data_IF_119276127754
#
_entry.id   IF_119276127754
#
_cell.length_a   1.000
_cell.length_b   1.000
_cell.length_c   1.000
_cell.angle_alpha   90.00
_cell.angle_beta   90.00
_cell.angle_gamma   90.00
#
_symmetry.space_group_name_H-M   'P 1'
#
loop_
_entity.id
_entity.type
_entity.pdbx_description
1 polymer ?
#
# COMPACT_ATOMS: atom_id res chain seq x y z
N UNK A 1 14.49 -22.42 5.80
CA UNK A 1 13.92 -21.73 6.98
C UNK A 1 12.88 -20.65 6.27
N UNK A 2 11.69 -20.40 7.28
CA UNK A 2 10.50 -20.16 7.14
C UNK A 2 10.94 -18.70 6.84
N UNK A 3 10.12 -17.99 5.94
CA UNK A 3 10.52 -16.84 4.87
C UNK A 3 9.34 -15.47 6.16
N UNK A 4 9.58 -14.81 6.63
CA UNK A 4 8.65 -13.96 7.84
C UNK A 4 8.02 -13.13 6.90
N UNK A 5 6.88 -12.61 6.64
CA UNK A 5 6.40 -11.75 6.09
C UNK A 5 5.68 -10.56 6.91
N UNK A 6 5.84 -9.44 7.04
CA UNK A 6 5.33 -8.45 7.43
C UNK A 6 4.97 -7.58 6.65
N UNK A 7 2.77 -7.53 7.18
CA UNK A 7 2.33 -6.22 6.76
C UNK A 7 2.32 -5.13 7.24
N UNK A 8 2.88 -3.98 6.94
CA UNK A 8 2.44 -2.53 7.79
C UNK A 8 1.65 -1.59 7.99
N UNK A 9 0.87 -1.53 7.85
CA UNK A 9 -0.03 -0.65 7.72
C UNK A 9 0.08 0.75 8.48
N UNK A 10 0.74 2.02 7.84
CA UNK A 10 1.12 3.53 8.45
C UNK A 10 -0.35 4.24 8.36
N UNK A 11 -0.24 4.43 9.26
CA UNK A 11 -1.41 5.66 9.66
C UNK A 11 -1.07 6.92 10.58
N UNK A 12 -1.38 8.03 10.40
CA UNK A 12 -0.84 9.12 10.90
C UNK A 12 -2.37 10.10 11.30
N UNK A 13 -1.95 10.36 12.21
CA UNK A 13 -3.67 11.49 12.89
C UNK A 13 -3.35 12.65 12.26
N UNK A 14 -2.30 13.61 12.15
CA UNK A 14 -1.99 14.70 11.20
C UNK A 14 -2.17 14.42 10.15
N UNK A 15 -3.35 14.43 9.40
CA UNK A 15 -3.32 14.86 8.33
C UNK A 15 -4.18 16.33 7.71
N UNK A 16 -3.72 16.57 6.66
CA UNK A 16 -3.60 18.41 6.53
C UNK A 16 -5.31 18.57 5.89
N UNK A 17 -5.85 17.24 4.97
CA UNK A 17 -7.04 17.45 4.30
C UNK A 17 -8.17 16.61 5.22
N UNK A 18 -8.05 16.04 6.16
CA UNK A 18 -8.74 15.52 6.83
C UNK A 18 -8.36 14.84 8.30
N UNK A 19 -8.07 15.60 9.20
CA UNK A 19 -7.48 14.87 10.52
C UNK A 19 -8.13 13.78 11.76
N UNK A 20 -7.13 12.93 11.81
CA UNK A 20 -7.86 11.62 12.27
C UNK A 20 -8.69 10.80 11.33
N UNK A 21 -8.28 10.76 10.13
CA UNK A 21 -8.77 10.30 8.71
C UNK A 21 -8.53 8.54 9.00
N UNK A 22 -7.73 7.64 9.43
CA UNK A 22 -7.99 6.78 10.17
C UNK A 22 -8.86 6.39 11.07
N UNK A 23 -9.48 6.86 11.58
CA UNK A 23 -10.32 6.50 12.49
C UNK A 23 -11.55 7.49 12.22
N UNK A 24 -11.69 7.86 11.32
CA UNK A 24 -13.42 7.91 10.28
C UNK A 24 -13.91 6.84 10.30
N UNK A 25 -15.59 7.02 10.47
CA UNK A 25 -15.76 5.56 10.57
C UNK A 25 -16.80 5.55 9.05
N UNK A 26 -16.77 4.92 8.07
CA UNK A 26 -16.82 4.03 6.67
C UNK A 26 -18.29 3.43 7.05
N UNK A 27 -19.38 3.37 7.20
CA UNK A 27 -20.14 2.83 7.07
C UNK A 27 -20.24 2.12 8.75
N UNK A 28 -20.28 3.22 9.32
CA UNK A 28 -20.05 1.97 10.85
C UNK A 28 -18.67 2.19 11.50
N UNK A 29 -18.15 1.38 10.63
CA UNK A 29 -16.48 1.12 10.88
C UNK A 29 -15.03 1.88 10.70
N UNK A 30 -14.45 1.96 11.57
CA UNK A 30 -12.97 2.52 11.64
C UNK A 30 -12.30 2.48 10.05
N UNK A 31 -11.86 3.20 9.71
CA UNK A 31 -11.21 3.02 8.36
C UNK A 31 -10.10 2.10 8.71
N UNK A 32 -8.85 2.33 9.72
CA UNK A 32 -8.20 1.91 10.42
C UNK A 32 -8.18 0.01 10.30
N UNK A 33 -9.69 -0.04 10.77
CA UNK A 33 -10.01 -1.22 11.15
C UNK A 33 -10.16 -1.91 10.08
N UNK A 34 -10.80 -1.65 8.85
CA UNK A 34 -10.86 -1.96 7.48
C UNK A 34 -9.85 -2.26 6.74
N UNK A 35 -8.87 -1.74 7.37
CA UNK A 35 -7.32 -2.23 6.50
C UNK A 35 -6.58 -2.89 7.22
N UNK A 36 -6.55 -3.13 8.62
CA UNK A 36 -6.32 -4.19 9.49
C UNK A 36 -6.79 -5.62 9.21
N UNK A 37 -8.40 -5.99 8.85
CA UNK A 37 -9.11 -6.85 8.87
C UNK A 37 -8.93 -7.00 7.35
N UNK A 38 -8.29 -6.80 6.58
CA UNK A 38 -8.21 -6.61 4.87
C UNK A 38 -6.10 -7.93 5.29
N UNK A 39 -5.47 -7.42 6.13
CA UNK A 39 -4.09 -7.70 6.33
C UNK A 39 -4.59 -9.25 7.28
N UNK A 40 -5.36 -8.89 8.35
CA UNK A 40 -5.75 -9.94 9.06
C UNK A 40 -6.28 -11.68 8.59
N UNK A 41 -6.77 -10.75 7.69
CA UNK A 41 -7.72 -12.25 6.38
C UNK A 41 -6.36 -12.57 5.87
N UNK A 42 -5.41 -12.01 5.31
CA UNK A 42 -4.50 -12.74 4.51
C UNK A 42 -2.95 -13.53 5.59
N UNK A 43 -3.04 -12.99 6.80
CA UNK A 43 -2.10 -14.11 7.63
C UNK A 43 -3.09 -15.24 8.54
N UNK A 44 -4.16 -14.95 8.11
CA UNK A 44 -5.60 -16.35 8.54
C UNK A 44 -4.39 -17.60 7.36
N UNK A 45 -4.26 -16.99 6.34
CA UNK A 45 -4.10 -18.61 5.18
C UNK A 45 -2.49 -18.38 4.95
N UNK A 46 -1.36 -17.45 5.33
CA UNK A 46 -0.06 -18.06 5.43
C UNK A 46 0.66 -17.40 6.90
N UNK A 47 1.09 -18.46 7.39
CA UNK A 47 1.57 -18.84 9.41
C UNK A 47 2.31 -17.93 9.18
N UNK A 48 3.37 -18.05 8.36
CA UNK A 48 4.47 -16.88 8.53
C UNK A 48 4.54 -15.43 8.55
N UNK A 49 3.07 -14.88 8.13
CA UNK A 49 2.18 -13.72 7.89
C UNK A 49 2.40 -12.99 9.02
N UNK A 50 2.40 -12.10 9.15
CA UNK A 50 1.95 -10.96 10.13
C UNK A 50 1.74 -9.25 10.00
N UNK A 51 0.99 -8.75 11.26
CA UNK A 51 0.77 -7.67 10.49
C UNK A 51 0.45 -6.30 11.58
N UNK A 52 0.73 -5.23 11.44
CA UNK A 52 1.11 -4.29 12.21
C UNK A 52 0.65 -2.68 11.74
N UNK A 53 -0.16 -2.00 12.64
CA UNK A 53 -0.21 -0.58 12.55
C UNK A 53 1.18 0.04 13.03
N UNK A 54 1.21 0.84 11.95
CA UNK A 54 2.58 1.97 12.43
C UNK A 54 1.71 3.17 12.44
N UNK A 55 2.24 3.84 13.75
CA UNK A 55 1.48 5.86 14.07
C UNK A 55 2.35 6.26 14.57
N UNK A 56 2.84 7.40 14.72
CA UNK A 56 2.97 8.59 15.90
C UNK A 56 2.34 9.08 16.79
N UNK A 57 0.76 8.64 16.87
CA UNK A 57 -0.34 8.98 17.77
C UNK A 57 -0.95 7.84 18.63
N UNK A 58 -0.88 8.60 19.80
CA UNK A 58 -1.61 7.64 20.89
C UNK A 58 -3.01 7.29 21.07
N UNK A 59 -3.79 8.51 20.03
CA UNK A 59 -5.15 7.89 19.81
C UNK A 59 -5.71 6.68 19.09
N UNK A 60 -4.35 6.42 17.99
CA UNK A 60 -4.62 5.53 16.82
C UNK A 60 -3.87 4.15 17.52
N UNK A 61 -2.94 4.54 18.76
CA UNK A 61 -2.76 2.91 19.24
C UNK A 61 -3.82 2.62 20.12
N UNK A 62 -4.48 3.53 20.89
CA UNK A 62 -5.82 3.03 21.98
C UNK A 62 -6.78 2.44 21.44
N UNK A 63 -7.10 3.35 20.41
CA UNK A 63 -7.76 2.63 19.54
C UNK A 63 -7.33 1.37 18.96
N UNK A 64 -6.60 0.70 18.50
CA UNK A 64 -5.60 -0.48 17.88
C UNK A 64 -6.11 -1.91 19.20
N UNK A 65 -5.65 -0.80 20.67
CA UNK A 65 -5.63 -1.90 21.98
C UNK A 65 -6.81 -2.47 22.33
N UNK A 66 -7.92 -1.84 21.95
CA UNK A 66 -8.86 -1.60 22.24
C UNK A 66 -9.93 -2.47 21.62
N UNK A 67 -9.64 -2.89 20.24
CA UNK A 67 -10.22 -3.36 18.64
C UNK A 67 -9.45 -4.82 19.02
N UNK A 68 -8.31 -5.17 19.45
CA UNK A 68 -7.47 -6.24 19.48
C UNK A 68 -6.46 -5.93 17.89
N UNK A 69 -5.97 -5.28 17.70
CA UNK A 69 -5.25 -4.41 16.39
C UNK A 69 -3.85 -4.47 16.98
N UNK A 70 -2.70 -5.33 16.34
CA UNK A 70 -1.54 -4.94 16.88
C UNK A 70 -1.28 -3.49 16.04
N UNK A 71 -0.45 -2.94 17.18
CA UNK A 71 0.37 -1.63 16.48
C UNK A 71 1.72 -0.89 17.24
N UNK A 72 1.96 -0.36 16.75
CA UNK A 72 3.50 0.28 17.27
C UNK A 72 3.79 1.88 17.35
N UNK A 73 4.05 2.53 17.94
CA UNK A 73 4.23 3.79 17.84
C UNK A 73 5.61 3.90 17.03
N UNK A 74 5.64 4.55 16.28
CA UNK A 74 6.98 5.06 15.10
C UNK A 74 7.23 6.55 15.48
N UNK A 75 8.52 6.99 15.17
CA UNK A 75 8.94 8.37 15.09
C UNK A 75 7.38 9.38 14.24
N UNK A 76 7.09 10.38 15.25
CA UNK A 76 6.99 11.88 14.82
C UNK A 76 7.45 12.16 13.20
N UNK A 77 8.93 12.09 13.56
CA UNK A 77 9.70 12.11 12.14
C UNK A 77 9.77 11.99 10.68
N UNK A 78 9.03 10.63 10.68
CA UNK A 78 8.66 10.05 9.56
C UNK A 78 7.87 10.92 9.01
N UNK A 79 8.75 11.00 7.11
CA UNK A 79 8.04 12.43 6.11
C UNK A 79 7.13 11.61 5.19
N UNK A 80 6.65 10.10 5.66
CA UNK A 80 5.87 9.13 4.65
C UNK A 80 5.63 8.15 5.12
N UNK A 81 4.76 7.33 4.44
CA UNK A 81 4.12 6.11 4.86
C UNK A 81 5.10 4.99 4.76
N UNK A 82 6.17 5.39 3.77
CA UNK A 82 7.00 4.24 3.95
C UNK A 82 8.36 4.55 4.71
N UNK A 83 9.02 5.74 5.35
CA UNK A 83 9.64 5.34 6.09
C UNK A 83 9.03 5.27 7.81
N UNK A 84 7.84 5.53 7.70
CA UNK A 84 7.11 5.05 8.95
C UNK A 84 7.16 3.47 8.58
N UNK A 85 7.06 2.57 8.42
CA UNK A 85 6.89 0.72 7.46
C UNK A 85 8.35 0.94 7.99
N UNK A 86 9.41 1.18 7.39
CA UNK A 86 10.62 1.37 7.99
C UNK A 86 11.17 1.38 9.35
N UNK A 87 10.70 2.44 9.90
CA UNK A 87 10.76 2.80 11.58
C UNK A 87 10.05 1.35 12.38
N UNK A 88 8.67 1.19 11.75
CA UNK A 88 8.23 -0.02 12.36
C UNK A 88 8.44 -1.09 12.13
N UNK A 89 9.59 -1.87 10.98
CA UNK A 89 10.24 -2.42 10.97
C UNK A 89 11.26 -2.33 11.50
N UNK A 90 12.41 -1.72 11.63
CA UNK A 90 13.69 -1.71 12.74
C UNK A 90 13.45 -1.62 14.47
N UNK A 91 11.81 -1.65 14.80
CA UNK A 91 11.51 -1.62 16.27
C UNK A 91 10.93 -3.27 16.27
N UNK A 92 11.11 -4.52 15.23
CA UNK A 92 10.29 -5.92 15.30
C UNK A 92 11.99 -6.48 16.23
N UNK A 93 11.87 -7.63 17.06
CA UNK A 93 12.63 -8.07 17.39
C UNK A 93 13.02 -9.08 16.63
N UNK A 94 12.57 -9.28 15.25
CA UNK A 94 12.95 -10.35 14.17
C UNK A 94 12.96 -9.81 13.32
N UNK A 95 13.54 -9.41 12.12
CA UNK A 95 13.42 -9.07 10.52
C UNK A 95 12.77 -10.01 9.65
N UNK A 96 11.97 -8.80 9.20
CA UNK A 96 11.12 -10.01 7.96
C UNK A 96 11.85 -10.20 6.86
N UNK A 97 11.58 -10.80 6.09
CA UNK A 97 12.35 -11.26 5.04
C UNK A 97 11.42 -10.58 3.53
N UNK A 98 10.29 -10.37 4.03
CA UNK A 98 9.49 -9.24 2.74
C UNK A 98 8.11 -8.34 3.99
N UNK A 99 8.83 -6.73 3.08
CA UNK A 99 7.61 -5.96 3.92
C UNK A 99 6.46 -5.78 2.97
N UNK A 100 5.37 -5.54 3.39
CA UNK A 100 4.44 -4.98 2.24
C UNK A 100 3.79 -3.97 3.11
N UNK A 101 4.13 -2.77 2.48
CA UNK A 101 2.96 -1.56 2.58
C UNK A 101 1.99 -1.39 2.38
N UNK A 102 0.94 -2.14 3.40
CA UNK A 102 -0.67 -1.34 3.37
C UNK A 102 -1.10 -0.37 3.52
N UNK A 103 -1.37 0.22 2.62
CA UNK A 103 -1.49 1.78 3.22
C UNK A 103 -2.82 2.01 3.80
N UNK A 104 -2.89 2.65 5.11
CA UNK A 104 -3.95 2.75 5.63
C UNK A 104 -5.04 3.84 5.33
N UNK A 105 -5.29 4.31 4.60
CA UNK A 105 -6.02 4.49 3.43
C UNK A 105 -6.89 4.31 2.61
N UNK A 106 -6.30 3.22 1.90
CA UNK A 106 -6.56 2.19 1.18
C UNK A 106 -7.83 0.74 1.78
N UNK A 107 -8.88 1.14 2.50
CA UNK A 107 -9.87 0.49 2.99
C UNK A 107 -10.65 -0.48 1.67
N UNK A 108 -10.28 -0.28 0.40
CA UNK A 108 -10.62 -1.49 -0.46
C UNK A 108 -9.79 -2.28 -1.48
N UNK A 109 -8.81 -2.21 -0.77
CA UNK A 109 -7.89 -2.92 -0.99
C UNK A 109 -8.03 -4.72 -1.23
N UNK A 110 -8.13 -4.93 -2.53
CA UNK A 110 -8.92 -6.54 -2.22
C UNK A 110 -7.88 -7.49 -2.03
N UNK A 111 -7.90 -8.46 -1.13
CA UNK A 111 -7.31 -9.29 -0.60
C UNK A 111 -6.22 -10.06 -1.44
N UNK A 112 -6.85 -10.60 -2.38
CA UNK A 112 -6.04 -11.39 -3.62
C UNK A 112 -4.95 -10.23 -4.06
N UNK A 113 -5.11 -8.97 -3.95
CA UNK A 113 -3.22 -7.88 -4.51
C UNK A 113 -2.87 -8.89 -3.44
N UNK A 114 -2.38 -8.72 -2.72
CA UNK A 114 -1.92 -8.93 -1.44
C UNK A 114 -0.97 -10.17 -1.37
N UNK A 115 -2.46 -11.30 -1.91
CA UNK A 115 -1.84 -12.63 -1.77
C UNK A 115 -1.09 -13.07 -2.93
N UNK A 116 -0.99 -12.17 -4.10
CA UNK A 116 -0.60 -12.30 -5.48
C UNK A 116 0.70 -12.05 -4.92
N UNK A 117 1.28 -10.58 -4.68
CA UNK A 117 2.25 -10.21 -4.12
C UNK A 117 3.07 -11.10 -3.59
N UNK A 118 2.47 -11.81 -1.92
CA UNK A 118 3.27 -12.56 -1.52
C UNK A 118 3.88 -13.96 -2.80
N UNK A 119 2.60 -14.28 -3.53
CA UNK A 119 3.34 -15.38 -4.12
C UNK A 119 4.17 -15.16 -5.24
N UNK A 120 4.08 -14.10 -6.07
CA UNK A 120 5.28 -13.68 -6.86
C UNK A 120 6.35 -13.33 -6.12
N UNK A 121 6.54 -12.62 -5.00
CA UNK A 121 7.99 -13.03 -4.21
C UNK A 121 8.22 -13.64 -3.94
N UNK A 122 7.58 -15.29 -3.58
CA UNK A 122 8.25 -16.30 -3.23
C UNK A 122 8.61 -16.90 -4.72
N UNK A 123 8.48 -16.48 -5.56
CA UNK A 123 8.54 -17.36 -6.75
C UNK A 123 9.60 -16.85 -7.82
N UNK A 124 9.47 -15.49 -7.80
CA UNK A 124 10.48 -14.55 -8.08
C UNK A 124 11.01 -13.47 -7.31
N UNK A 125 13.02 -14.26 -6.83
CA UNK A 125 12.93 -13.19 -6.17
C UNK A 125 13.56 -11.61 -6.62
N UNK A 126 12.48 -10.41 -6.33
CA UNK A 126 13.27 -8.90 -6.88
C UNK A 126 13.18 -8.64 -5.57
N UNK A 127 13.61 -7.00 -5.36
CA UNK A 127 13.89 -6.00 -4.26
C UNK A 127 12.70 -5.34 -3.92
N UNK A 128 11.70 -5.31 -4.99
CA UNK A 128 10.18 -4.19 -4.71
C UNK A 128 9.50 -5.33 -5.48
N UNK A 129 8.07 -5.33 -5.08
CA UNK A 129 7.36 -5.62 -6.00
C UNK A 129 5.96 -4.38 -5.86
N UNK A 130 5.70 -4.04 -7.03
CA UNK A 130 4.29 -3.58 -7.00
C UNK A 130 3.33 -3.33 -7.83
N UNK A 131 1.52 -3.71 -7.57
CA UNK A 131 0.95 -4.11 -8.43
C UNK A 131 0.81 -3.11 -9.41
N UNK A 132 0.14 -3.70 -10.53
CA UNK A 132 -0.14 -2.54 -12.00
C UNK A 132 -1.45 -3.11 -12.73
N UNK A 133 -2.02 -2.32 -13.29
CA UNK A 133 -2.68 -3.07 -14.45
C UNK A 133 -2.24 -2.39 -15.45
N UNK A 134 -2.87 -3.25 -16.48
CA UNK A 134 -3.03 -2.82 -17.90
C UNK A 134 -4.17 -1.87 -18.29
N UNK A 135 -3.65 -0.89 -18.79
CA UNK A 135 -4.80 0.05 -19.05
C UNK A 135 -5.25 -0.28 -20.54
N UNK A 136 -6.62 -0.70 -21.01
CA UNK A 136 -7.45 -0.52 -22.22
C UNK A 136 -7.61 1.01 -22.59
N UNK A 137 -8.08 0.90 -24.08
CA UNK A 137 -7.66 2.55 -24.36
C UNK A 137 -8.85 3.35 -24.27
N UNK A 138 -9.75 2.77 -23.74
CA UNK A 138 -10.60 3.69 -22.97
C UNK A 138 -10.33 4.25 -21.02
N UNK A 139 -9.86 3.56 -20.62
CA UNK A 139 -9.12 3.49 -19.32
C UNK A 139 -7.98 4.35 -19.61
N UNK A 140 -6.80 4.35 -20.92
CA UNK A 140 -6.08 5.55 -20.90
C UNK A 140 -6.78 6.93 -21.05
N UNK A 141 -7.64 6.92 -22.07
CA UNK A 141 -8.67 8.52 -22.39
C UNK A 141 -9.04 8.89 -20.89
N UNK A 142 -9.40 7.91 -19.84
CA UNK A 142 -9.78 8.08 -18.82
C UNK A 142 -9.12 9.04 -17.98
N UNK A 143 -7.74 7.90 -18.15
CA UNK A 143 -6.51 8.42 -17.11
C UNK A 143 -6.40 9.99 -17.79
N UNK A 144 -5.94 10.21 -19.23
CA UNK A 144 -5.21 11.28 -19.92
C UNK A 144 -6.19 12.47 -19.48
N UNK A 145 -8.07 12.23 -19.15
CA UNK A 145 -8.56 13.13 -19.44
C UNK A 145 -8.58 13.77 -17.72
N UNK A 146 -8.45 12.75 -16.96
CA UNK A 146 -8.35 13.16 -15.22
C UNK A 146 -6.95 13.61 -14.97
N UNK A 147 -6.53 13.65 -15.74
CA UNK A 147 -5.01 14.34 -15.40
C UNK A 147 -4.95 15.87 -15.74
N UNK A 148 -6.00 16.36 -16.40
CA UNK A 148 -6.47 17.81 -16.70
C UNK A 148 -6.68 18.27 -15.34
N UNK A 149 -7.20 17.76 -14.24
CA UNK A 149 -7.75 18.39 -13.34
C UNK A 149 -6.97 18.02 -12.16
N UNK A 150 -6.30 16.90 -12.27
CA UNK A 150 -5.54 16.16 -10.97
C UNK A 150 -4.26 15.72 -11.80
N UNK A 151 -3.12 16.64 -11.97
CA UNK A 151 -2.07 15.93 -12.81
C UNK A 151 -0.75 14.86 -12.17
N UNK A 152 -1.34 14.96 -11.13
CA UNK A 152 -0.07 14.34 -10.00
C UNK A 152 -1.30 13.30 -9.60
N UNK A 153 -1.77 12.60 -10.06
CA UNK A 153 -2.52 11.29 -9.86
C UNK A 153 -2.69 10.41 -10.97
N UNK A 154 -2.48 9.05 -10.59
CA UNK A 154 -2.44 7.71 -11.43
C UNK A 154 -0.99 7.62 -11.76
N UNK A 155 -0.03 7.52 -10.93
CA UNK A 155 1.48 7.21 -11.82
C UNK A 155 1.53 5.91 -12.67
N UNK A 156 2.00 6.23 -13.62
CA UNK A 156 2.07 5.29 -15.02
C UNK A 156 2.99 4.45 -15.02
N UNK A 157 3.34 3.59 -15.13
CA UNK A 157 5.17 2.55 -15.55
C UNK A 157 4.66 2.17 -16.89
N UNK A 158 6.31 2.03 -17.35
CA UNK A 158 7.07 1.54 -18.38
C UNK A 158 7.94 -0.05 -17.83
N UNK A 159 7.06 -1.12 -18.57
CA UNK A 159 7.71 -2.33 -18.21
C UNK A 159 8.82 -3.21 -19.12
N UNK A 160 9.58 -3.85 -19.02
CA UNK A 160 10.27 -4.16 -20.31
C UNK A 160 9.46 -6.03 -20.61
N UNK A 161 10.20 -6.54 -21.58
CA UNK A 161 9.29 -7.85 -21.89
C UNK A 161 9.21 -8.92 -20.59
N UNK A 162 9.92 -8.46 -19.77
CA UNK A 162 9.98 -9.63 -18.69
C UNK A 162 9.19 -9.16 -17.03
N UNK A 163 8.38 -8.24 -17.66
CA UNK A 163 7.54 -7.39 -16.56
C UNK A 163 8.22 -6.21 -15.71
N UNK A 164 9.78 -6.37 -15.78
CA UNK A 164 10.60 -5.43 -14.97
C UNK A 164 10.36 -3.78 -15.08
N UNK A 165 10.12 -3.13 -14.31
CA UNK A 165 9.96 -1.61 -14.00
C UNK A 165 11.28 -1.10 -14.56
N UNK A 166 10.68 -0.16 -15.82
CA UNK A 166 12.11 0.45 -16.47
C UNK A 166 11.94 2.28 -15.54
N UNK A 167 10.75 2.43 -15.82
CA UNK A 167 10.13 4.17 -14.81
C UNK A 167 9.16 4.06 -14.41
N UNK A 168 8.99 5.38 -13.62
CA UNK A 168 7.70 5.49 -13.37
C UNK A 168 7.20 6.86 -13.18
N UNK A 169 6.09 7.32 -13.97
CA UNK A 169 5.72 9.02 -13.57
C UNK A 169 4.60 9.13 -13.46
N UNK A 170 4.73 10.44 -13.64
CA UNK A 170 3.21 10.70 -12.83
C UNK A 170 2.52 11.17 -13.92
N UNK A 171 3.35 11.51 -15.25
CA UNK A 171 3.06 11.79 -16.61
C UNK A 171 2.48 10.48 -17.32
N UNK A 172 1.69 10.26 -18.20
CA UNK A 172 1.65 9.29 -18.62
C UNK A 172 2.60 8.17 -19.83
N UNK A 173 3.63 7.55 -19.83
CA UNK A 173 4.26 6.67 -20.63
C UNK A 173 4.03 5.76 -21.37
N UNK A 174 4.44 5.17 -22.36
CA UNK A 174 5.13 6.26 -23.02
C UNK A 174 4.22 7.37 -23.67
N UNK A 175 5.12 8.31 -24.32
CA UNK A 175 4.04 9.55 -24.56
C UNK A 175 3.54 9.06 -25.98
N UNK A 176 2.42 8.79 -26.17
CA UNK A 176 1.82 8.14 -27.49
C UNK A 176 1.58 9.34 -28.48
N UNK A 177 2.36 10.02 -29.68
CA UNK A 177 2.14 10.49 -30.29
C UNK A 177 0.77 11.00 -31.02
N UNK A 178 0.19 9.69 -31.12
CA UNK A 178 -0.60 10.01 -32.74
C UNK A 178 -1.84 8.31 -31.83
N UNK A 179 -1.83 8.59 -30.75
CA UNK A 179 -3.19 7.66 -30.20
C UNK A 179 -4.08 7.17 -31.01
N UNK A 180 -4.76 7.81 -32.38
CA UNK A 180 -5.42 7.36 -33.33
C UNK A 180 -5.01 6.50 -34.37
N UNK A 181 -3.73 6.35 -34.21
CA UNK A 181 -3.07 5.47 -35.01
C UNK A 181 -2.18 4.12 -34.03
N UNK A 182 -2.48 4.46 -33.30
CA UNK A 182 -2.36 2.83 -32.16
C UNK A 182 -3.24 2.20 -31.80
N UNK A 183 -4.34 2.56 -32.04
CA UNK A 183 -5.93 1.97 -32.09
C UNK A 183 -5.89 0.72 -32.88
#
# INVERSE_FOLDING_TARGET
>A
MSQKILIVIPARYASTRLPGKPLVKIAGVEMIRRVADIAASICRHNPDCSYVVATDDTRITDYCAEAGIPAVMTSETCRSGTERCWDAVSRQAEQPDFIINLQGDNPLCPPWVIQQLIDEWKACPADVFTPCIHLDWAEYDNLVESKKTTPYSGTTVLVDKNGYALAFSMGTIPAIRKPEKAR
#
